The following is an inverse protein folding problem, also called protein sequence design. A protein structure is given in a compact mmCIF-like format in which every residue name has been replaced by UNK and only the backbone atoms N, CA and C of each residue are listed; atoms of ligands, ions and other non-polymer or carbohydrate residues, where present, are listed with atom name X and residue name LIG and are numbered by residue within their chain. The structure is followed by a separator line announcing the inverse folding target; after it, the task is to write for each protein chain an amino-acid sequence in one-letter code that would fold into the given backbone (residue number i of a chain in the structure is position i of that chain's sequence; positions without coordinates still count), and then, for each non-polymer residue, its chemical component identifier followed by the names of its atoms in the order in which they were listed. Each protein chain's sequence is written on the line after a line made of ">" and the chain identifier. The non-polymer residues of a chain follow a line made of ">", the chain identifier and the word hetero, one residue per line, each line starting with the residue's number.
data_IF_432836770442
#
_entry.id   IF_432836770442
#
_cell.length_a   1.000
_cell.length_b   1.000
_cell.length_c   1.000
_cell.angle_alpha   90.00
_cell.angle_beta   90.00
_cell.angle_gamma   90.00
#
_symmetry.space_group_name_H-M   'P 1'
#
loop_
_entity.id
_entity.type
_entity.pdbx_description
1 polymer ?
#
# COMPACT_ATOMS: atom_id res chain seq x y z
N UNK A 1 -0.66 -36.08 -25.22
CA UNK A 1 -2.24 -35.69 -24.81
C UNK A 1 -1.30 -35.30 -23.53
N UNK A 2 -1.29 -34.65 -23.35
CA UNK A 2 -0.87 -34.03 -21.61
C UNK A 2 -2.11 -33.29 -21.37
N UNK A 3 -2.61 -33.45 -20.24
CA UNK A 3 -3.71 -33.38 -19.34
C UNK A 3 -3.50 -32.12 -18.46
N UNK A 4 -3.89 -31.31 -19.29
CA UNK A 4 -3.89 -29.40 -18.16
C UNK A 4 -4.84 -30.16 -16.57
N UNK A 5 -4.00 -29.96 -16.16
CA UNK A 5 -4.47 -29.77 -15.01
C UNK A 5 -5.62 -29.36 -14.17
N UNK A 6 -6.83 -29.28 -14.26
CA UNK A 6 -7.78 -28.32 -14.01
C UNK A 6 -8.36 -27.70 -12.65
N UNK A 7 -7.78 -26.74 -12.47
CA UNK A 7 -7.23 -26.38 -10.78
C UNK A 7 -9.03 -26.55 -10.44
N UNK A 8 -8.58 -26.89 -8.81
CA UNK A 8 -10.43 -26.80 -8.15
C UNK A 8 -10.79 -25.05 -8.37
N UNK A 9 -11.96 -24.94 -8.01
CA UNK A 9 -13.06 -24.06 -7.91
C UNK A 9 -12.44 -22.99 -6.81
N UNK A 10 -11.52 -22.07 -6.84
CA UNK A 10 -11.41 -21.76 -5.67
C UNK A 10 -12.32 -20.51 -4.67
N UNK A 11 -13.11 -20.70 -3.82
CA UNK A 11 -13.58 -19.73 -3.04
C UNK A 11 -13.94 -18.58 -3.12
N UNK A 12 -15.17 -18.37 -3.85
CA UNK A 12 -15.54 -17.17 -4.66
C UNK A 12 -13.99 -15.86 -4.56
N UNK A 13 -13.71 -15.92 -5.94
CA UNK A 13 -12.48 -14.68 -6.27
C UNK A 13 -13.17 -13.21 -5.76
N UNK A 14 -12.69 -12.40 -5.06
CA UNK A 14 -12.88 -11.28 -4.81
C UNK A 14 -13.68 -10.69 -5.99
N UNK A 15 -14.14 -9.68 -6.48
CA UNK A 15 -15.02 -8.90 -7.54
C UNK A 15 -13.70 -8.20 -8.35
N UNK A 16 -12.34 -7.50 -7.60
CA UNK A 16 -11.37 -7.23 -7.94
C UNK A 16 -10.48 -7.96 -8.26
N UNK A 17 -10.57 -9.41 -7.93
CA UNK A 17 -9.37 -10.30 -8.74
C UNK A 17 -10.02 -10.54 -9.90
N UNK A 18 -11.73 -10.96 -10.14
CA UNK A 18 -12.01 -10.59 -11.09
C UNK A 18 -11.89 -10.02 -12.31
N UNK A 19 -12.05 -8.94 -11.89
CA UNK A 19 -12.08 -7.65 -12.84
C UNK A 19 -11.13 -7.57 -13.68
N UNK A 20 -9.32 -7.50 -12.63
CA UNK A 20 -8.28 -8.25 -13.49
C UNK A 20 -7.74 -9.43 -14.26
N UNK A 21 -8.53 -10.40 -13.51
CA UNK A 21 -8.44 -12.02 -14.58
C UNK A 21 -9.33 -11.17 -16.21
N UNK A 22 -10.39 -10.64 -16.06
CA UNK A 22 -11.31 -10.19 -17.38
C UNK A 22 -10.43 -9.32 -18.06
N UNK A 23 -9.50 -8.52 -17.33
CA UNK A 23 -8.59 -7.27 -17.90
C UNK A 23 -7.31 -8.22 -18.68
N UNK A 24 -7.02 -9.03 -18.30
CA UNK A 24 -5.91 -9.75 -18.67
C UNK A 24 -6.72 -11.06 -19.48
N UNK A 25 -7.36 -11.46 -19.74
CA UNK A 25 -8.00 -12.70 -20.73
C UNK A 25 -8.17 -11.57 -22.12
N UNK A 26 -8.89 -10.28 -22.07
CA UNK A 26 -9.21 -9.31 -22.60
C UNK A 26 -7.92 -8.71 -23.32
N UNK A 27 -6.55 -9.02 -23.06
CA UNK A 27 -5.34 -8.49 -23.63
C UNK A 27 -5.11 -7.11 -23.03
N UNK A 28 -5.78 -6.53 -21.94
CA UNK A 28 -5.36 -5.34 -21.69
C UNK A 28 -4.83 -4.98 -21.16
N UNK A 29 -4.20 -3.79 -20.49
CA UNK A 29 -3.03 -3.41 -19.29
C UNK A 29 -3.73 -3.24 -18.48
N UNK A 30 -2.91 -4.00 -17.38
CA UNK A 30 -3.48 -3.50 -16.09
C UNK A 30 -2.50 -2.41 -15.27
N UNK A 31 -2.92 -1.26 -14.90
CA UNK A 31 -2.03 -0.53 -14.26
C UNK A 31 -1.81 -0.96 -13.28
N UNK A 32 -0.52 -1.18 -12.77
CA UNK A 32 -0.01 -0.88 -11.33
C UNK A 32 0.04 0.52 -10.64
N UNK A 33 0.42 1.19 -9.62
CA UNK A 33 0.31 2.16 -8.91
C UNK A 33 2.06 2.57 -8.85
N UNK A 34 2.51 3.88 -8.79
CA UNK A 34 3.66 4.37 -8.58
C UNK A 34 4.53 4.24 -7.27
N UNK A 35 5.76 4.78 -7.17
CA UNK A 35 6.32 5.42 -6.64
C UNK A 35 5.85 6.09 -5.14
N UNK A 36 4.94 5.29 -4.04
CA UNK A 36 4.26 5.97 -2.75
C UNK A 36 5.29 6.83 -1.95
N UNK A 37 6.88 6.60 -1.86
CA UNK A 37 7.69 7.20 -1.01
C UNK A 37 7.79 8.18 -1.90
N UNK A 38 8.48 8.32 -2.71
CA UNK A 38 8.32 9.89 -3.77
C UNK A 38 7.50 11.00 -4.13
N UNK A 39 6.32 9.92 -4.05
CA UNK A 39 5.14 10.93 -3.98
C UNK A 39 4.42 11.96 -2.57
N UNK A 40 5.32 11.01 -1.81
CA UNK A 40 5.25 11.65 -0.25
C UNK A 40 6.15 12.63 -0.04
N UNK A 41 7.23 12.49 -0.52
CA UNK A 41 8.58 12.97 -0.51
C UNK A 41 8.05 14.91 -1.15
N UNK A 42 7.69 14.01 -2.34
CA UNK A 42 6.79 15.59 -3.22
C UNK A 42 5.87 16.37 -2.71
N UNK A 43 5.06 15.79 -2.06
CA UNK A 43 4.03 16.14 -1.12
C UNK A 43 4.23 17.14 0.50
N UNK A 44 5.71 16.69 0.51
CA UNK A 44 5.98 17.12 2.23
C UNK A 44 7.24 18.16 1.98
N UNK A 45 7.24 18.64 0.94
CA UNK A 45 8.36 19.49 0.56
C UNK A 45 9.49 20.04 1.63
N UNK A 46 10.34 19.64 2.31
CA UNK A 46 10.84 20.04 3.56
C UNK A 46 11.26 18.93 4.43
N UNK A 47 10.76 18.12 4.45
CA UNK A 47 10.68 16.89 5.31
C UNK A 47 12.12 15.38 4.66
N UNK A 48 12.81 15.35 5.43
CA UNK A 48 13.81 14.74 5.41
C UNK A 48 13.84 13.29 5.14
N UNK A 49 12.99 12.95 3.88
CA UNK A 49 13.06 11.45 3.47
C UNK A 49 13.71 10.31 4.60
N UNK A 50 13.66 9.30 5.56
CA UNK A 50 14.27 8.79 6.08
C UNK A 50 14.70 7.75 5.58
N UNK A 51 15.53 7.69 4.96
CA UNK A 51 16.27 5.81 4.05
C UNK A 51 16.23 5.05 4.55
N UNK A 52 15.53 4.84 5.93
CA UNK A 52 15.68 3.44 6.70
C UNK A 52 13.75 2.98 6.23
N UNK A 53 13.20 4.08 6.19
CA UNK A 53 11.64 3.62 6.09
C UNK A 53 10.93 3.74 4.67
N UNK A 54 11.77 4.64 3.67
CA UNK A 54 11.45 4.58 2.49
C UNK A 54 9.68 4.25 2.00
N UNK A 55 9.49 5.39 3.04
CA UNK A 55 7.85 5.62 3.13
C UNK A 55 7.32 5.49 3.87
N UNK A 56 6.95 4.16 4.78
CA UNK A 56 6.84 3.44 5.27
C UNK A 56 6.71 4.05 7.22
N UNK A 57 7.79 5.25 7.19
CA UNK A 57 7.42 6.11 8.24
C UNK A 57 5.88 6.92 8.30
N UNK A 58 5.47 7.17 6.76
CA UNK A 58 4.09 8.12 7.05
C UNK A 58 2.93 7.49 7.34
N UNK A 59 3.08 6.26 7.19
CA UNK A 59 2.07 5.04 8.08
C UNK A 59 2.15 5.60 9.88
N UNK A 60 3.52 5.77 10.49
CA UNK A 60 3.31 6.05 11.58
C UNK A 60 2.60 7.86 12.05
N UNK A 61 3.24 9.01 11.40
CA UNK A 61 3.43 10.39 11.46
C UNK A 61 2.53 10.96 10.62
N UNK A 62 2.19 10.73 9.13
CA UNK A 62 1.38 11.17 8.00
C UNK A 62 0.81 10.46 7.69
N UNK A 63 -0.81 9.49 7.80
CA UNK A 63 -1.30 8.79 7.20
C UNK A 63 -1.88 9.26 6.47
N UNK A 64 -2.69 10.38 6.24
CA UNK A 64 -3.44 11.31 5.74
C UNK A 64 -2.40 11.47 4.40
N UNK A 65 -1.58 11.80 4.75
CA UNK A 65 -0.50 11.68 3.18
C UNK A 65 -0.46 10.44 2.15
N UNK A 66 -0.26 9.08 3.54
CA UNK A 66 -0.52 8.41 2.54
C UNK A 66 -1.76 7.72 1.74
N UNK A 67 -2.94 8.35 2.73
CA UNK A 67 -4.47 8.46 1.98
C UNK A 67 -4.42 9.27 0.79
N UNK A 68 -3.94 10.32 0.40
CA UNK A 68 -3.86 11.58 -0.78
C UNK A 68 -2.84 10.67 -1.89
N UNK A 69 -1.88 10.45 -1.42
CA UNK A 69 -1.24 9.10 -2.33
C UNK A 69 -2.02 8.33 -3.21
N UNK A 70 -2.51 7.56 -2.11
CA UNK A 70 -3.41 6.79 -2.29
C UNK A 70 -5.02 6.93 -3.70
N UNK A 71 -5.34 7.86 -3.00
CA UNK A 71 -6.23 8.72 -3.79
C UNK A 71 -5.60 9.29 -5.10
N UNK A 72 -4.60 9.58 -5.66
CA UNK A 72 -3.85 10.47 -6.52
C UNK A 72 -3.87 8.98 -7.72
N UNK A 73 -3.39 8.02 -7.17
CA UNK A 73 -3.37 6.63 -8.11
C UNK A 73 -4.69 6.27 -8.40
N UNK A 74 -5.85 6.58 -7.52
CA UNK A 74 -7.09 6.26 -8.03
C UNK A 74 -7.13 6.60 -9.12
N UNK A 75 -7.30 8.45 -8.80
CA UNK A 75 -7.78 9.13 -10.15
C UNK A 75 -7.22 9.37 -11.37
N UNK A 76 -5.99 8.56 -11.23
CA UNK A 76 -4.64 8.49 -12.49
C UNK A 76 -5.48 6.78 -13.01
N UNK A 77 -6.44 6.45 -12.76
CA UNK A 77 -7.05 5.31 -13.37
C UNK A 77 -6.17 3.87 -12.91
N UNK A 78 -5.14 3.80 -12.29
CA UNK A 78 -4.42 2.60 -11.49
C UNK A 78 -5.81 1.41 -11.16
N UNK A 79 -4.97 0.15 -11.44
CA UNK A 79 -6.34 -1.03 -10.87
C UNK A 79 -5.22 -1.70 -9.62
N UNK A 80 -4.54 -1.47 -9.63
CA UNK A 80 -4.06 -2.17 -8.41
C UNK A 80 -3.14 -1.22 -7.54
N UNK A 81 -3.31 -1.23 -6.20
CA UNK A 81 -2.77 0.41 -5.05
C UNK A 81 -1.93 -1.01 -4.36
N UNK A 82 -0.44 -0.61 -3.81
CA UNK A 82 0.43 -1.04 -2.92
C UNK A 82 -0.20 -0.58 -1.74
N UNK A 83 0.44 -0.95 -0.63
CA UNK A 83 0.16 -0.79 0.60
C UNK A 83 0.51 -0.24 1.46
N UNK A 84 2.11 0.35 1.15
CA UNK A 84 3.01 1.87 1.92
C UNK A 84 3.58 0.64 2.90
N UNK A 85 3.56 -0.94 2.89
CA UNK A 85 4.25 -1.39 4.11
C UNK A 85 5.57 -1.78 4.07
N UNK A 86 6.41 -1.20 2.80
CA UNK A 86 7.63 -1.67 3.19
C UNK A 86 8.47 -1.73 4.46
N UNK A 87 9.62 -2.75 4.75
CA UNK A 87 10.02 -3.10 5.66
C UNK A 87 9.24 -2.65 6.84
N UNK A 88 7.99 -3.52 6.80
CA UNK A 88 7.25 -3.01 8.00
C UNK A 88 7.13 -3.89 9.65
N UNK A 89 8.34 -4.99 9.33
CA UNK A 89 8.49 -5.83 10.48
C UNK A 89 9.58 -5.54 10.95
N UNK A 90 10.18 -4.60 10.45
CA UNK A 90 11.85 -3.35 11.40
C UNK A 90 11.11 -2.08 11.56
N UNK A 91 10.06 -1.77 11.27
CA UNK A 91 9.73 0.02 10.80
C UNK A 91 9.38 0.41 12.58
N UNK A 92 8.40 -0.14 13.42
CA UNK A 92 8.34 0.33 14.58
C UNK A 92 9.72 0.21 15.09
N UNK A 93 11.06 -0.84 14.79
CA UNK A 93 11.71 -0.46 15.87
C UNK A 93 12.83 0.68 15.63
N UNK A 94 13.05 0.77 14.18
CA UNK A 94 13.55 2.13 13.18
C UNK A 94 12.75 3.36 14.00
N UNK A 95 11.48 3.13 13.94
CA UNK A 95 10.18 4.33 14.82
C UNK A 95 10.83 4.50 15.98
N UNK A 96 10.61 3.82 16.93
CA UNK A 96 10.86 3.90 18.00
C UNK A 96 12.91 4.34 18.57
N UNK A 97 13.56 4.01 17.99
CA UNK A 97 14.74 4.35 18.06
C UNK A 97 15.50 5.63 17.71
N UNK A 98 14.45 6.64 16.80
CA UNK A 98 14.06 7.68 16.09
C UNK A 98 13.18 8.59 17.47
N UNK A 99 12.52 8.44 18.04
CA UNK A 99 11.92 8.81 19.28
C UNK A 99 12.61 9.28 20.51
N UNK A 100 13.59 7.82 20.19
CA UNK A 100 14.17 8.52 21.98
C UNK A 100 14.13 7.33 23.25
N UNK A 101 13.99 7.63 24.08
CA UNK A 101 14.45 7.05 25.30
C UNK A 101 12.76 6.99 26.24
N UNK A 102 12.08 7.99 25.57
CA UNK A 102 11.07 8.27 26.49
C UNK A 102 9.96 8.23 25.12
N UNK A 103 9.92 7.42 24.34
CA UNK A 103 9.30 6.83 23.40
C UNK A 103 8.32 5.84 23.78
N UNK A 104 6.27 5.82 23.84
CA UNK A 104 5.68 5.12 24.83
C UNK A 104 5.53 3.44 24.19
N UNK A 105 4.36 3.07 24.54
CA UNK A 105 4.63 1.48 23.86
C UNK A 105 4.44 1.54 22.64
N UNK A 106 5.38 0.72 21.87
CA UNK A 106 5.78 0.31 20.44
C UNK A 106 4.51 -0.34 19.72
N UNK A 107 3.83 0.60 18.73
CA UNK A 107 3.09 0.16 17.99
C UNK A 107 2.82 -0.85 17.15
N UNK A 108 2.79 -1.87 17.37
CA UNK A 108 2.67 -3.28 16.86
C UNK A 108 2.43 -3.21 15.33
N UNK A 109 3.76 -3.91 14.62
CA UNK A 109 4.03 -3.81 13.02
C UNK A 109 2.28 -3.95 12.43
N UNK A 110 1.65 -5.14 12.88
CA UNK A 110 0.31 -5.92 12.31
C UNK A 110 -0.86 -4.11 12.29
N UNK A 111 -0.53 -3.31 13.39
CA UNK A 111 -1.64 -2.59 13.52
C UNK A 111 -1.24 -1.59 12.13
N UNK A 112 -0.13 -0.90 12.01
CA UNK A 112 0.53 -0.60 10.89
C UNK A 112 0.57 -1.06 9.62
N UNK A 113 0.50 -2.56 9.60
CA UNK A 113 -0.15 -2.72 8.36
C UNK A 113 -1.13 -3.00 7.87
N UNK A 114 -2.06 -3.47 9.15
CA UNK A 114 -3.73 -3.00 8.80
C UNK A 114 -4.19 -1.50 8.51
N UNK A 115 -3.36 -0.38 9.01
CA UNK A 115 -3.88 0.85 8.38
C UNK A 115 -3.35 1.49 7.41
N UNK A 116 -2.15 0.59 6.78
CA UNK A 116 -1.37 0.68 5.40
C UNK A 116 -2.50 -0.03 4.30
N UNK A 117 -3.30 -1.23 4.63
CA UNK A 117 -4.65 -1.90 3.52
C UNK A 117 -5.58 -0.85 4.29
N UNK A 118 -6.25 -0.30 5.24
CA UNK A 118 -7.21 0.51 5.28
C UNK A 118 -7.42 1.94 4.72
N UNK A 119 -5.93 2.33 4.34
CA UNK A 119 -5.81 3.87 3.44
C UNK A 119 -5.83 3.48 2.20
N UNK A 120 -5.40 2.37 1.93
CA UNK A 120 -5.29 2.21 0.80
C UNK A 120 -7.15 1.25 -0.17
N UNK A 121 -7.50 0.77 0.93
CA UNK A 121 -9.08 0.81 0.60
C UNK A 121 -9.99 1.74 0.98
N UNK A 122 -10.10 3.13 1.52
CA UNK A 122 -10.05 4.28 1.66
C UNK A 122 -9.99 4.88 0.42
N UNK A 123 -9.11 4.58 -0.04
CA UNK A 123 -9.06 5.57 -1.20
C UNK A 123 -9.80 4.99 -2.53
N UNK A 124 -9.68 3.64 -2.75
CA UNK A 124 -10.50 2.96 -3.62
C UNK A 124 -12.07 3.11 -3.14
N UNK A 125 -12.90 3.50 -2.04
CA UNK A 125 -14.01 3.75 -1.87
C UNK A 125 -14.75 5.05 -1.99
N UNK A 126 -13.54 6.27 -1.75
CA UNK A 126 -13.64 7.12 -1.71
C UNK A 126 -13.48 8.03 -3.26
N UNK A 127 -12.97 7.47 -4.17
CA UNK A 127 -12.62 7.47 -5.47
C UNK A 127 -13.61 7.61 -6.42
N UNK A 128 -13.58 8.33 -7.66
CA UNK A 128 -15.32 8.15 -8.28
C UNK A 128 -14.50 7.13 -9.19
#
# INVERSE_FOLDING_TARGET
>A
MSASAQRAPAASSSSAYRQLEAMLAAERCVVLDGGVATELERRQSGATPDPELWGTWALFRAPQAVLDVHRSYVDAGCNVLSTDTWSILSAPEVERRRLGAGAGEAVHWMDVARLGIRLARRAIEEGD
#
